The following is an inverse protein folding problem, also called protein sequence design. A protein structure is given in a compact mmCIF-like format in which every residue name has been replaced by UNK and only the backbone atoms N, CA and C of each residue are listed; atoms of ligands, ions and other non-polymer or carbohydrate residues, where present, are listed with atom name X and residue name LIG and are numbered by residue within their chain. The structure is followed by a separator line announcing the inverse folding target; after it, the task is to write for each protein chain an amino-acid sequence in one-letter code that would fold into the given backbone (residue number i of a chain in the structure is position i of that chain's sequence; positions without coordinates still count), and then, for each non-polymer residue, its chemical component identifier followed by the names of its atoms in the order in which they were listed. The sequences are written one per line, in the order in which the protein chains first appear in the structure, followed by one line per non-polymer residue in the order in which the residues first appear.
data_IF_511119478238
#
_entry.id   IF_511119478238
#
_cell.length_a   1.000
_cell.length_b   1.000
_cell.length_c   1.000
_cell.angle_alpha   90.00
_cell.angle_beta   90.00
_cell.angle_gamma   90.00
#
_symmetry.space_group_name_H-M   'P 1'
#
loop_
_entity.id
_entity.type
_entity.pdbx_description
1 polymer ?
#
# COMPACT_ATOMS: atom_id res chain seq x y z
N UNK A 1 -13.60 -9.74 -3.56
CA UNK A 1 -13.79 -8.55 -2.61
C UNK A 1 -12.91 -7.16 -2.43
N UNK A 2 -13.82 -5.93 -3.25
CA UNK A 2 -13.16 -5.01 -3.23
C UNK A 2 -12.95 -4.87 -1.67
N UNK A 3 -11.81 -4.05 -1.59
CA UNK A 3 -11.54 -3.43 -0.32
C UNK A 3 -12.17 -2.39 0.03
N UNK A 4 -12.62 -1.86 1.14
CA UNK A 4 -13.15 -0.18 1.25
C UNK A 4 -12.04 0.21 2.01
N UNK A 5 -12.49 1.61 1.76
CA UNK A 5 -11.34 2.67 1.98
C UNK A 5 -10.61 2.69 3.40
N UNK A 6 -11.54 1.83 4.52
CA UNK A 6 -11.01 1.74 5.64
C UNK A 6 -9.94 0.78 5.67
N UNK A 7 -9.92 -0.44 4.85
CA UNK A 7 -9.48 -1.81 4.73
C UNK A 7 -7.90 -1.18 4.07
N UNK A 8 -7.60 -0.46 2.88
CA UNK A 8 -6.99 0.16 2.22
C UNK A 8 -5.76 0.92 3.32
N UNK A 9 -6.46 1.87 4.57
CA UNK A 9 -5.89 2.75 5.06
C UNK A 9 -5.04 1.65 6.41
N UNK A 10 -5.59 1.06 6.54
CA UNK A 10 -5.18 -0.48 7.73
C UNK A 10 -3.94 -0.49 7.11
N UNK A 11 -3.74 -1.45 6.24
CA UNK A 11 -2.78 -2.17 4.96
C UNK A 11 -1.49 -1.07 4.99
N UNK A 12 -2.31 0.02 4.24
CA UNK A 12 -0.64 1.21 4.31
C UNK A 12 -0.12 1.66 5.04
N UNK A 13 -0.82 1.69 6.44
CA UNK A 13 -0.68 2.16 7.17
C UNK A 13 0.41 1.17 8.39
N UNK A 14 0.17 -0.14 7.95
CA UNK A 14 1.04 -1.30 8.37
C UNK A 14 2.20 -1.70 7.55
N UNK A 15 2.05 -1.18 6.49
CA UNK A 15 3.42 -1.24 5.42
C UNK A 15 4.38 0.01 5.15
N UNK A 16 3.85 0.95 5.45
CA UNK A 16 4.18 2.12 5.51
C UNK A 16 4.25 2.52 6.66
N UNK A 17 4.38 2.25 7.82
CA UNK A 17 4.72 2.98 8.88
C UNK A 17 5.73 4.03 9.30
N UNK A 18 5.38 5.70 9.62
CA UNK A 18 6.04 6.62 9.27
C UNK A 18 6.63 7.20 7.88
N UNK A 19 5.98 6.74 7.03
CA UNK A 19 6.00 7.21 5.48
C UNK A 19 5.14 7.83 5.24
N UNK A 20 4.76 9.28 4.45
CA UNK A 20 3.81 9.78 3.77
C UNK A 20 3.17 9.04 2.66
N UNK A 21 2.47 8.07 3.31
CA UNK A 21 1.96 7.08 1.97
C UNK A 21 0.53 7.78 1.36
N UNK A 22 0.25 8.37 1.94
CA UNK A 22 -1.09 9.19 1.89
C UNK A 22 -0.63 10.23 0.40
N UNK A 23 0.44 11.26 0.55
CA UNK A 23 0.33 12.15 -0.33
C UNK A 23 1.21 11.09 -1.66
N UNK A 24 1.61 9.91 -1.72
CA UNK A 24 1.95 8.88 -3.00
C UNK A 24 1.05 8.61 -3.32
N UNK A 25 -0.18 8.41 -2.65
CA UNK A 25 -1.09 7.63 -3.03
C UNK A 25 -2.12 8.53 -4.05
N UNK A 26 -1.81 9.82 -3.38
CA UNK A 26 -2.68 11.08 -3.92
C UNK A 26 -1.99 11.44 -5.27
N UNK A 27 -0.63 11.56 -5.49
CA UNK A 27 0.30 11.82 -6.73
C UNK A 27 -0.22 10.10 -7.43
N UNK A 28 -0.40 9.19 -7.37
CA UNK A 28 -0.27 8.01 -8.17
C UNK A 28 -1.68 7.72 -8.49
N UNK A 29 -2.84 8.54 -8.10
CA UNK A 29 -4.00 8.58 -8.34
C UNK A 29 -4.32 9.68 -9.20
N UNK A 30 -3.06 10.68 -9.20
CA UNK A 30 -3.84 12.18 -9.62
C UNK A 30 -4.84 12.73 -8.79
N UNK A 31 -5.11 12.41 -7.69
CA UNK A 31 -6.11 12.97 -6.49
C UNK A 31 -5.26 14.03 -5.64
N UNK A 32 -6.12 14.59 -4.47
CA UNK A 32 -5.71 15.39 -3.56
C UNK A 32 -5.30 15.15 -2.61
N UNK A 33 -4.56 15.16 -1.39
CA UNK A 33 -4.75 14.84 -0.30
C UNK A 33 -5.92 14.42 0.57
N UNK A 34 -6.14 15.79 0.45
CA UNK A 34 -7.81 15.32 1.21
C UNK A 34 -8.79 14.73 0.68
N UNK A 35 -8.84 14.40 -0.22
CA UNK A 35 -9.78 13.39 -1.43
C UNK A 35 -9.35 12.09 -0.23
N UNK A 36 -8.19 11.51 -0.85
CA UNK A 36 -7.57 9.97 -0.54
C UNK A 36 -8.07 9.93 0.89
N UNK A 37 -7.21 10.81 2.11
CA UNK A 37 -7.98 11.11 3.34
C UNK A 37 -9.51 10.95 3.49
N UNK A 38 -10.07 11.86 3.18
CA UNK A 38 -11.65 11.60 3.23
C UNK A 38 -12.15 9.99 2.57
N UNK A 39 -12.05 9.56 1.45
CA UNK A 39 -12.27 8.27 1.30
C UNK A 39 -11.83 7.29 1.99
N UNK A 40 -10.71 7.66 2.72
CA UNK A 40 -9.79 6.74 3.35
C UNK A 40 -10.82 5.99 4.70
N UNK A 41 -11.25 7.63 5.58
CA UNK A 41 -11.69 7.33 6.62
C UNK A 41 -13.23 6.80 6.48
N UNK A 42 -13.75 7.17 5.02
CA UNK A 42 -15.03 6.52 4.40
C UNK A 42 -15.21 4.75 4.98
N UNK A 43 -16.49 4.20 4.90
CA UNK A 43 -16.35 3.20 4.74
C UNK A 43 -17.32 2.78 3.40
N UNK A 44 -16.66 3.25 2.46
CA UNK A 44 -17.03 3.46 1.19
C UNK A 44 -16.12 2.56 0.22
N UNK A 45 -17.34 1.89 -1.06
CA UNK A 45 -15.98 1.57 -2.20
C UNK A 45 -15.23 3.07 -2.80
N UNK A 46 -13.91 2.97 -2.58
CA UNK A 46 -12.97 3.99 -3.19
C UNK A 46 -13.17 3.96 -4.49
N UNK A 47 -12.66 4.88 -5.72
CA UNK A 47 -12.56 4.63 -7.19
C UNK A 47 -12.03 3.56 -7.24
N UNK A 48 -12.14 2.95 -8.42
CA UNK A 48 -10.79 1.32 -9.05
C UNK A 48 -9.80 2.44 -8.81
N UNK A 49 -9.76 3.39 -9.19
CA UNK A 49 -7.78 4.05 -9.08
C UNK A 49 -7.20 4.24 -8.48
N UNK A 50 -8.07 4.67 -7.04
CA UNK A 50 -7.70 4.44 -5.91
C UNK A 50 -6.99 2.96 -5.36
N UNK A 51 -7.67 2.52 -5.25
CA UNK A 51 -7.82 0.61 -4.86
C UNK A 51 -6.84 0.10 -5.82
N UNK A 52 -6.48 0.48 -7.06
CA UNK A 52 -5.78 -0.01 -8.20
C UNK A 52 -3.90 0.62 -7.79
N UNK A 53 -4.04 1.71 -7.47
CA UNK A 53 -2.91 2.34 -6.82
C UNK A 53 -2.43 2.16 -5.50
N UNK A 54 -3.34 1.78 -4.48
CA UNK A 54 -2.96 1.49 -3.39
C UNK A 54 -2.42 0.18 -3.55
N UNK A 55 -3.02 -0.83 -4.34
CA UNK A 55 -2.25 -2.49 -4.58
C UNK A 55 -1.16 -2.50 -5.02
N UNK A 56 -1.11 -1.06 -5.97
CA UNK A 56 0.21 -1.55 -6.43
C UNK A 56 1.30 -1.03 -5.77
N UNK A 57 1.25 0.32 -4.87
CA UNK A 57 1.89 0.47 -3.64
C UNK A 57 2.60 -0.44 -3.19
N UNK A 58 1.04 -1.31 -2.54
CA UNK A 58 1.31 -2.40 -1.28
C UNK A 58 2.07 -3.63 -2.11
N UNK A 59 2.21 -4.11 -3.21
CA UNK A 59 2.85 -5.04 -4.10
C UNK A 59 4.60 -4.64 -4.49
N UNK A 60 4.53 -3.68 -4.35
CA UNK A 60 5.61 -2.59 -4.30
C UNK A 60 6.62 -2.79 -3.22
N UNK A 61 5.99 -2.42 -2.32
CA UNK A 61 6.70 -2.45 -0.82
C UNK A 61 6.60 -3.72 -0.43
N UNK A 62 5.85 -5.08 -0.81
CA UNK A 62 6.16 -6.48 -0.41
C UNK A 62 7.64 -6.78 -1.05
N UNK A 63 7.51 -6.21 -2.52
CA UNK A 63 8.96 -6.51 -3.27
C UNK A 63 10.01 -5.94 -3.04
N UNK A 64 10.26 -4.84 -2.26
CA UNK A 64 11.32 -4.41 -1.75
C UNK A 64 11.81 -4.69 -0.47
N UNK A 65 10.67 -5.34 0.74
CA UNK A 65 11.15 -6.51 1.51
C UNK A 65 11.51 -7.65 1.20
N UNK A 66 10.99 -7.98 0.03
CA UNK A 66 11.31 -9.35 -0.46
C UNK A 66 12.75 -9.67 -1.42
N UNK A 67 12.92 -7.83 -1.31
CA UNK A 67 14.23 -7.80 -2.51
C UNK A 67 15.44 -8.39 -1.39
N UNK A 68 15.30 -9.01 -0.58
CA UNK A 68 16.47 -10.12 0.63
C UNK A 68 16.87 -11.29 -0.67
N UNK A 69 17.48 -11.17 -1.53
CA UNK A 69 18.01 -11.92 -2.29
C UNK A 69 17.23 -13.42 -1.68
N UNK A 70 16.95 -14.41 -2.37
CA UNK A 70 16.39 -16.06 -1.66
C UNK A 70 17.47 -17.15 -1.94
N UNK A 71 19.06 -16.10 -1.35
CA UNK A 71 20.25 -16.87 -1.54
C UNK A 71 21.14 -17.20 -0.30
N UNK A 72 20.13 -15.90 1.12
CA UNK A 72 20.81 -16.38 2.18
C UNK A 72 20.42 -17.36 3.29
N UNK A 73 19.82 -18.87 2.60
CA UNK A 73 19.49 -19.69 3.45
C UNK A 73 20.10 -20.96 3.13
N UNK A 74 21.13 -21.23 2.17
CA UNK A 74 21.73 -22.55 2.56
C UNK A 74 23.25 -22.47 2.36
N UNK A 75 23.75 -22.00 3.51
CA UNK A 75 25.17 -22.23 4.32
C UNK A 75 25.53 -22.94 5.51
N UNK A 76 24.52 -23.91 5.84
CA UNK A 76 24.45 -24.61 7.50
C UNK A 76 23.65 -26.34 7.07
N UNK A 77 24.85 -26.95 6.13
CA UNK A 77 24.50 -28.17 6.29
C UNK A 77 25.61 -28.79 5.06
N UNK A 78 27.33 -29.57 5.63
CA UNK A 78 28.31 -29.90 6.44
C UNK A 78 29.01 -30.34 6.42
#
# INVERSE_FOLDING_TARGET
MALTGRQIAIEMTQKFQGRDWIAALAEQCGQTRDFVEWHLKEDMTPPIELGEAASAMLERADDDFAGLPANTRKLRQG
#
